data_IF_604298885534
#
_entry.id   IF_604298885534
#
_cell.length_a   1.000
_cell.length_b   1.000
_cell.length_c   1.000
_cell.angle_alpha   90.00
_cell.angle_beta   90.00
_cell.angle_gamma   90.00
#
_symmetry.space_group_name_H-M   'P 1'
#
loop_
_entity.id
_entity.type
_entity.pdbx_description
1 polymer ?
#
# COMPACT_ATOMS: atom_id res chain seq x y z
N UNK A 1 -12.20 2.55 1.55
CA UNK A 1 -10.86 3.16 1.10
C UNK A 1 -10.02 2.12 -0.03
N UNK A 2 -10.18 2.50 -1.29
CA UNK A 2 -9.09 1.55 -1.95
C UNK A 2 -7.83 1.48 -1.28
N UNK A 3 -7.67 0.49 -0.97
CA UNK A 3 -5.91 -0.06 -0.59
C UNK A 3 -4.82 -0.41 -1.71
N UNK A 4 -4.87 0.80 -2.27
CA UNK A 4 -4.02 1.19 -3.41
C UNK A 4 -3.11 2.47 -3.29
N UNK A 5 -2.03 2.16 -3.22
CA UNK A 5 -0.89 3.72 -3.48
C UNK A 5 -1.17 4.60 -4.34
N UNK A 6 -1.78 5.84 -4.00
CA UNK A 6 -1.53 7.04 -4.92
C UNK A 6 -0.24 7.18 -5.43
N UNK A 7 0.91 7.40 -4.85
CA UNK A 7 1.83 7.70 -6.01
C UNK A 7 2.80 6.52 -6.48
N UNK A 8 2.36 5.39 -6.33
CA UNK A 8 3.21 4.10 -7.16
C UNK A 8 2.61 2.57 -7.15
N UNK A 9 0.83 3.35 -6.95
CA UNK A 9 -0.40 2.72 -7.72
C UNK A 9 -0.16 0.80 -7.11
N UNK A 10 0.09 0.61 -6.22
CA UNK A 10 0.20 -0.35 -5.75
C UNK A 10 -0.60 -1.36 -5.27
N UNK A 11 -0.83 -2.16 -5.30
CA UNK A 11 -2.29 -2.93 -5.10
C UNK A 11 -2.45 -4.10 -4.26
N UNK A 12 -3.42 -4.58 -4.05
CA UNK A 12 -3.56 -6.29 -3.37
C UNK A 12 -2.79 -7.01 -4.06
N UNK A 13 -2.10 -7.78 -3.58
CA UNK A 13 -2.12 -9.08 -5.03
C UNK A 13 -3.04 -10.78 -4.28
N UNK A 14 -3.67 -11.21 -5.21
CA UNK A 14 -4.26 -12.47 -5.26
C UNK A 14 -3.53 -13.36 -5.28
N UNK A 15 -3.75 -14.46 -3.90
CA UNK A 15 -3.06 -15.73 -3.86
C UNK A 15 -3.54 -16.58 -3.19
N UNK A 16 -2.59 -17.71 -2.84
CA UNK A 16 -2.90 -19.27 -1.86
C UNK A 16 -2.37 -18.77 -0.56
N UNK A 17 -2.88 -18.99 0.47
CA UNK A 17 -1.83 -19.79 1.73
C UNK A 17 -1.62 -21.74 1.10
N UNK A 18 -0.72 -21.77 1.25
CA UNK A 18 -0.57 -23.73 0.80
C UNK A 18 0.25 -23.70 2.52
N UNK A 19 -0.81 -25.13 2.92
CA UNK A 19 -0.49 -25.51 4.15
C UNK A 19 0.72 -26.29 3.33
N UNK A 20 1.58 -27.01 4.67
CA UNK A 20 2.31 -28.34 4.57
C UNK A 20 1.73 -29.68 3.87
N UNK A 21 0.25 -29.86 4.53
CA UNK A 21 -0.42 -30.76 3.59
C UNK A 21 -0.86 -30.37 2.01
N UNK A 22 -0.67 -29.04 1.74
CA UNK A 22 -0.91 -28.57 0.25
C UNK A 22 -2.57 -28.24 -0.02
N UNK A 23 -2.99 -28.18 1.30
CA UNK A 23 -4.53 -27.35 1.35
C UNK A 23 -3.68 -25.73 1.00
N UNK A 24 -4.85 -25.22 -0.13
CA UNK A 24 -4.67 -23.91 -0.55
C UNK A 24 -5.96 -23.62 -0.33
N UNK A 25 -5.67 -22.14 0.52
CA UNK A 25 -6.68 -21.37 1.09
C UNK A 25 -6.08 -20.08 0.53
N UNK A 26 -7.60 -19.51 -0.51
CA UNK A 26 -7.58 -17.77 -0.98
C UNK A 26 -6.87 -16.77 0.28
N UNK A 27 -5.97 -15.97 -0.24
CA UNK A 27 -5.34 -14.76 0.47
C UNK A 27 -5.31 -13.76 -0.24
N UNK A 28 -5.46 -12.23 0.38
CA UNK A 28 -4.73 -11.43 -0.27
C UNK A 28 -3.25 -10.68 0.69
N UNK A 29 -2.92 -10.22 -0.33
CA UNK A 29 -1.58 -9.68 0.74
C UNK A 29 -1.80 -8.45 0.27
N UNK A 30 -2.24 -7.30 1.36
CA UNK A 30 -2.13 -5.89 1.28
C UNK A 30 -1.06 -5.11 1.41
N UNK A 31 -0.68 -3.94 0.84
CA UNK A 31 0.20 -3.61 0.97
C UNK A 31 0.14 -2.57 1.96
N UNK A 32 1.23 -2.32 3.07
CA UNK A 32 1.23 -1.40 4.18
C UNK A 32 1.26 -0.17 3.63
N UNK A 33 -0.48 0.52 3.77
CA UNK A 33 -0.88 1.58 3.42
C UNK A 33 -0.84 2.47 4.69
N UNK A 34 -0.42 3.69 4.53
CA UNK A 34 -0.74 4.91 5.80
C UNK A 34 -1.10 5.89 5.46
N UNK A 35 -1.85 6.67 5.86
CA UNK A 35 -2.84 7.34 5.75
C UNK A 35 -2.18 8.97 6.20
N UNK A 36 -1.51 9.84 5.67
CA UNK A 36 -1.32 10.92 6.06
C UNK A 36 -1.06 12.07 5.38
N UNK A 37 -1.47 13.66 5.91
CA UNK A 37 -1.13 14.87 5.30
C UNK A 37 0.59 15.13 4.37
N UNK A 38 0.68 15.01 2.94
CA UNK A 38 1.70 15.40 2.23
C UNK A 38 1.19 16.65 1.48
N UNK A 39 2.48 17.51 1.67
CA UNK A 39 2.59 18.50 0.65
C UNK A 39 3.07 17.78 -0.66
N UNK A 40 1.93 18.12 -1.60
CA UNK A 40 1.66 17.98 -2.72
C UNK A 40 1.74 19.26 -4.21
N UNK A 41 2.87 19.65 -4.63
CA UNK A 41 3.01 20.87 -5.40
C UNK A 41 2.38 22.06 -4.35
N UNK A 42 3.14 22.24 -3.42
CA UNK A 42 2.71 22.76 -2.62
C UNK A 42 1.26 23.12 -1.54
N UNK A 43 0.38 22.49 -1.91
CA UNK A 43 -0.72 22.08 -1.10
C UNK A 43 -0.96 20.95 -0.32
N UNK A 44 -1.30 21.10 1.06
CA UNK A 44 -1.21 19.95 2.32
C UNK A 44 -2.59 19.10 1.66
N UNK A 45 -2.23 17.51 0.93
CA UNK A 45 -3.69 16.97 0.53
C UNK A 45 -3.14 15.25 1.54
N UNK A 46 -4.71 15.17 1.76
CA UNK A 46 -4.57 13.58 2.43
C UNK A 46 -4.47 12.79 1.81
N UNK A 47 -3.33 11.96 1.26
CA UNK A 47 -3.39 10.38 0.69
C UNK A 47 -2.65 9.91 1.72
N UNK A 48 -3.09 8.66 0.79
CA UNK A 48 -2.93 7.01 0.61
C UNK A 48 -1.57 6.71 0.33
N UNK A 49 -0.59 6.59 1.22
CA UNK A 49 1.06 6.05 0.39
C UNK A 49 1.37 4.62 1.16
N UNK A 50 2.17 4.02 0.06
CA UNK A 50 2.80 2.92 1.01
C UNK A 50 4.24 3.48 1.75
N UNK A 51 4.25 2.36 2.74
CA UNK A 51 5.55 2.59 3.41
C UNK A 51 6.84 3.02 2.95
N UNK A 52 6.93 1.96 1.35
CA UNK A 52 8.11 2.03 0.96
C UNK A 52 8.63 3.55 0.48
N UNK A 53 7.14 4.35 -0.43
CA UNK A 53 7.14 5.27 -0.70
C UNK A 53 7.79 6.38 0.18
N UNK A 54 7.01 6.28 1.51
CA UNK A 54 7.45 7.35 2.60
C UNK A 54 8.78 6.84 2.70
N UNK A 55 9.47 5.68 2.80
CA UNK A 55 11.01 5.50 2.85
C UNK A 55 11.48 5.99 2.01
N UNK A 56 11.40 5.84 0.36
CA UNK A 56 12.02 6.55 -0.63
C UNK A 56 11.80 8.15 -0.85
N UNK A 57 11.57 8.96 0.71
CA UNK A 57 11.45 10.61 0.19
C UNK A 57 10.44 10.93 -1.05
N UNK A 58 9.23 10.32 -0.91
CA UNK A 58 8.58 10.53 -2.60
C UNK A 58 7.19 11.07 -1.79
N UNK A 59 7.42 11.23 -1.09
CA UNK A 59 6.48 11.86 0.10
C UNK A 59 6.73 12.26 1.63
N UNK A 60 7.47 13.92 1.25
CA UNK A 60 7.46 14.38 2.82
C UNK A 60 6.75 15.45 3.34
N UNK A 61 6.86 15.07 4.80
CA UNK A 61 5.45 15.74 5.48
C UNK A 61 5.72 17.11 5.18
#
# INVERSE_FOLDING_TARGET
MSKVCEICGKRPIVGNNVSHAHNKTKRRWHPNLQTLRVKVKGQTKKITVCTRCLRSGLAYK
#
